data_IF_650024836462
#
_entry.id   IF_650024836462
#
_cell.length_a   1.000
_cell.length_b   1.000
_cell.length_c   1.000
_cell.angle_alpha   90.00
_cell.angle_beta   90.00
_cell.angle_gamma   90.00
#
_symmetry.space_group_name_H-M   'P 1'
#
loop_
_entity.id
_entity.type
_entity.pdbx_description
1 polymer ?
#
# COMPACT_ATOMS: atom_id res chain seq x y z
N UNK A 1 -78.87 -31.90 64.91
CA UNK A 1 -78.48 -32.72 66.97
C UNK A 1 -77.37 -31.86 66.80
N UNK A 2 -76.73 -31.41 68.22
CA UNK A 2 -75.87 -31.55 69.44
C UNK A 2 -74.67 -30.65 68.51
N UNK A 3 -74.11 -29.45 69.20
CA UNK A 3 -73.21 -29.66 70.27
C UNK A 3 -71.65 -30.15 69.92
N UNK A 4 -70.97 -28.94 70.71
CA UNK A 4 -70.56 -28.46 71.65
C UNK A 4 -69.21 -28.03 71.72
N UNK A 5 -69.27 -26.35 72.24
CA UNK A 5 -68.48 -25.51 72.37
C UNK A 5 -66.86 -26.62 73.21
N UNK A 6 -65.70 -25.81 73.13
CA UNK A 6 -64.77 -25.41 74.10
C UNK A 6 -63.63 -24.86 73.82
N UNK A 7 -63.59 -23.71 74.30
CA UNK A 7 -62.60 -22.62 74.44
C UNK A 7 -61.20 -22.97 75.05
N UNK A 8 -60.22 -22.99 74.92
CA UNK A 8 -59.17 -22.48 75.97
C UNK A 8 -57.87 -22.16 75.20
N UNK A 9 -57.64 -20.80 75.80
CA UNK A 9 -56.14 -19.70 75.97
C UNK A 9 -55.18 -19.38 75.51
N UNK A 10 -54.78 -18.25 75.11
CA UNK A 10 -53.41 -18.10 75.15
C UNK A 10 -52.05 -18.94 75.53
N UNK A 11 -50.68 -18.40 74.78
CA UNK A 11 -49.94 -17.91 75.06
C UNK A 11 -49.39 -17.64 73.94
N UNK A 12 -48.63 -16.23 73.79
CA UNK A 12 -47.53 -16.43 73.11
C UNK A 12 -45.93 -16.79 72.80
N UNK A 13 -45.93 -17.17 71.50
CA UNK A 13 -44.83 -17.73 71.04
C UNK A 13 -43.74 -16.75 70.16
N UNK A 14 -42.75 -15.98 71.00
CA UNK A 14 -41.41 -15.17 70.01
C UNK A 14 -41.48 -15.67 69.33
N UNK A 15 -41.46 -15.10 68.08
CA UNK A 15 -40.99 -15.16 66.40
C UNK A 15 -39.61 -14.42 66.35
N UNK A 16 -38.24 -14.92 66.91
CA UNK A 16 -37.37 -14.74 66.66
C UNK A 16 -37.37 -14.98 65.28
N UNK A 17 -36.80 -13.56 64.52
CA UNK A 17 -36.86 -13.16 63.05
C UNK A 17 -35.18 -13.33 63.18
N UNK A 18 -34.80 -14.62 62.18
CA UNK A 18 -33.50 -14.76 61.48
C UNK A 18 -33.19 -13.54 60.75
N UNK A 19 -32.72 -12.38 60.42
CA UNK A 19 -32.02 -12.03 59.77
C UNK A 19 -30.60 -12.13 58.95
N UNK A 20 -31.26 -13.14 58.12
CA UNK A 20 -30.19 -13.79 57.57
C UNK A 20 -29.49 -12.53 56.43
N UNK A 21 -28.74 -11.64 56.96
CA UNK A 21 -27.78 -10.61 56.12
C UNK A 21 -27.29 -11.40 55.14
N UNK A 22 -27.74 -10.56 53.51
CA UNK A 22 -27.51 -11.30 52.40
C UNK A 22 -26.37 -10.41 52.26
N UNK A 23 -24.76 -10.95 52.64
CA UNK A 23 -23.32 -9.86 53.07
C UNK A 23 -23.54 -10.81 51.14
N UNK A 24 -23.65 -9.89 49.92
CA UNK A 24 -23.55 -9.65 48.52
C UNK A 24 -21.96 -9.53 48.83
N UNK A 25 -21.64 -10.60 48.78
CA UNK A 25 -19.86 -10.23 48.11
C UNK A 25 -20.00 -9.72 46.78
N UNK A 26 -19.85 -8.20 46.64
CA UNK A 26 -19.50 -7.57 45.39
C UNK A 26 -18.15 -7.70 45.59
N UNK A 27 -17.65 -9.09 44.60
CA UNK A 27 -16.50 -8.68 44.06
C UNK A 27 -15.94 -7.79 42.90
N UNK A 28 -15.16 -7.08 42.78
CA UNK A 28 -14.94 -5.83 42.00
C UNK A 28 -14.85 -6.81 40.85
N UNK A 29 -15.46 -6.61 39.52
CA UNK A 29 -15.06 -6.91 38.64
C UNK A 29 -13.69 -6.19 37.96
N UNK A 30 -12.27 -7.17 38.20
CA UNK A 30 -11.45 -6.27 37.58
C UNK A 30 -11.81 -6.17 36.37
N UNK A 31 -12.03 -5.27 35.80
CA UNK A 31 -11.84 -4.85 34.53
C UNK A 31 -10.45 -4.96 34.49
N UNK A 32 -10.26 -5.92 33.52
CA UNK A 32 -8.69 -6.01 33.30
C UNK A 32 -8.58 -4.58 32.61
N UNK A 33 -7.64 -3.95 32.68
CA UNK A 33 -7.77 -2.58 31.66
C UNK A 33 -6.90 -3.09 30.64
N UNK A 34 -7.56 -3.39 29.73
CA UNK A 34 -7.13 -3.60 27.81
C UNK A 34 -5.85 -2.18 27.80
N UNK A 35 -5.07 -3.17 28.27
CA UNK A 35 -3.99 -2.40 27.68
C UNK A 35 -3.99 -1.74 26.05
N UNK A 36 -3.97 -0.32 25.93
CA UNK A 36 -4.34 0.29 24.43
C UNK A 36 -2.44 -0.06 23.87
N UNK A 37 -2.97 -0.87 22.74
CA UNK A 37 -2.03 -1.50 21.47
C UNK A 37 -1.18 -0.28 21.95
N UNK A 38 0.39 -1.01 21.42
CA UNK A 38 1.35 -0.31 20.79
C UNK A 38 1.70 0.02 19.64
N UNK A 39 1.93 0.99 18.92
CA UNK A 39 2.15 1.07 17.36
C UNK A 39 3.52 1.28 17.20
N UNK A 40 4.84 0.81 17.03
CA UNK A 40 5.84 0.89 16.41
C UNK A 40 6.01 1.27 14.65
N UNK A 41 6.24 2.53 14.44
CA UNK A 41 6.08 3.31 13.20
C UNK A 41 7.90 3.39 12.92
N UNK A 42 8.37 2.69 11.86
CA UNK A 42 9.86 2.63 11.03
C UNK A 42 9.79 3.17 9.64
N UNK A 43 9.98 4.64 9.25
CA UNK A 43 10.34 5.07 8.43
C UNK A 43 12.32 4.84 7.77
N UNK A 44 11.89 4.34 6.42
CA UNK A 44 13.36 4.14 5.87
C UNK A 44 14.04 5.57 5.93
N UNK A 45 13.05 6.71 5.28
CA UNK A 45 14.16 8.24 4.79
C UNK A 45 12.75 8.98 5.22
N UNK A 46 12.56 9.54 6.65
CA UNK A 46 11.49 10.62 6.52
C UNK A 46 11.68 12.17 5.27
N UNK A 47 12.84 12.33 4.89
CA UNK A 47 13.50 13.25 4.58
C UNK A 47 12.61 13.02 2.88
N UNK A 48 12.36 11.78 2.75
CA UNK A 48 11.76 11.65 0.81
C UNK A 48 10.59 11.99 1.12
N UNK A 49 9.86 12.95 0.42
CA UNK A 49 8.71 13.28 0.36
C UNK A 49 7.56 11.56 0.16
N UNK A 50 7.47 11.06 -0.49
CA UNK A 50 6.33 9.76 -0.54
C UNK A 50 6.46 9.39 1.02
N UNK A 51 7.48 9.15 1.44
CA UNK A 51 7.02 8.19 2.94
C UNK A 51 7.01 9.42 3.70
N UNK A 52 7.24 10.90 3.72
CA UNK A 52 6.71 12.13 4.80
C UNK A 52 5.22 12.09 4.66
N UNK A 53 4.85 12.03 3.38
CA UNK A 53 3.44 11.74 3.09
C UNK A 53 2.56 10.36 3.53
N UNK A 54 3.11 9.62 3.42
CA UNK A 54 2.37 8.42 3.72
C UNK A 54 2.51 7.94 5.49
N UNK A 55 3.45 9.08 6.03
CA UNK A 55 3.87 8.73 7.47
C UNK A 55 2.48 9.72 8.21
N UNK A 56 2.39 11.12 7.86
CA UNK A 56 1.80 12.03 8.29
C UNK A 56 0.16 11.58 7.93
N UNK A 57 -0.01 10.92 6.68
CA UNK A 57 -1.38 10.40 6.31
C UNK A 57 -1.92 9.14 7.29
N UNK A 58 -0.97 8.65 7.83
CA UNK A 58 -1.32 7.11 8.35
C UNK A 58 -1.28 7.93 9.74
N UNK A 59 -0.92 8.99 10.68
CA UNK A 59 -0.84 9.53 11.62
C UNK A 59 -2.57 10.52 12.01
N UNK A 60 -2.61 10.91 10.94
CA UNK A 60 -3.90 11.54 11.20
C UNK A 60 -5.03 10.49 11.13
N UNK A 61 -4.69 8.95 10.64
CA UNK A 61 -6.33 8.05 10.95
C UNK A 61 -5.64 7.15 12.15
N UNK A 62 -4.56 6.87 12.78
CA UNK A 62 -4.50 6.21 14.02
C UNK A 62 -4.47 7.11 14.94
N UNK A 63 -5.53 6.72 16.59
CA UNK A 63 -5.76 7.38 17.53
C UNK A 63 -4.56 6.59 18.59
N UNK A 64 -4.25 5.47 18.62
CA UNK A 64 -3.35 4.51 19.25
C UNK A 64 -1.72 5.71 19.39
N UNK A 65 -1.10 5.56 20.33
CA UNK A 65 0.05 5.98 20.67
C UNK A 65 1.21 5.20 19.60
N UNK A 66 1.77 6.18 19.01
CA UNK A 66 2.90 5.65 17.69
C UNK A 66 4.13 5.85 18.75
N UNK A 67 4.87 4.87 18.59
CA UNK A 67 6.51 5.08 18.62
C UNK A 67 7.24 5.52 17.37
N UNK A 68 8.08 6.63 17.01
CA UNK A 68 8.14 6.80 15.53
C UNK A 68 9.66 6.51 15.56
N UNK A 69 10.28 5.98 14.33
CA UNK A 69 11.60 5.93 14.35
C UNK A 69 11.67 6.33 12.66
N UNK A 70 12.84 7.12 12.65
CA UNK A 70 13.45 7.66 11.30
C UNK A 70 15.16 7.03 10.92
N UNK A 71 15.17 5.92 10.04
CA UNK A 71 16.18 5.73 9.73
C UNK A 71 16.89 6.50 9.11
N UNK A 72 16.61 7.14 8.21
CA UNK A 72 17.59 8.24 7.50
C UNK A 72 18.37 7.49 6.92
N UNK A 73 19.52 8.50 6.69
CA UNK A 73 21.16 8.42 5.84
C UNK A 73 21.88 7.67 6.92
N UNK A 74 21.45 7.68 8.37
CA UNK A 74 22.28 6.85 9.72
C UNK A 74 22.32 5.21 9.65
N UNK A 75 23.98 5.35 10.08
CA UNK A 75 24.02 4.05 10.06
C UNK A 75 23.15 3.44 11.14
N UNK A 76 22.38 2.70 11.73
CA UNK A 76 22.20 2.05 12.71
C UNK A 76 22.86 0.69 13.04
N UNK A 77 23.54 0.48 14.27
CA UNK A 77 24.02 -0.39 14.39
C UNK A 77 22.65 -1.66 15.13
N UNK A 78 23.27 -2.77 14.38
CA UNK A 78 22.64 -3.65 14.72
C UNK A 78 21.96 -4.07 16.35
N UNK A 79 22.41 -3.83 17.12
CA UNK A 79 22.49 -4.07 18.43
C UNK A 79 21.22 -2.65 18.87
N UNK A 80 21.68 -1.69 18.64
CA UNK A 80 20.88 -0.50 18.89
C UNK A 80 19.26 -0.74 18.65
N UNK A 81 18.99 -1.55 17.05
CA UNK A 81 17.77 -1.31 16.46
C UNK A 81 17.15 -2.88 17.31
N UNK A 82 17.56 -3.67 17.45
CA UNK A 82 17.57 -5.32 17.90
C UNK A 82 17.09 -5.01 19.44
N UNK A 83 17.69 -3.77 20.14
CA UNK A 83 17.60 -3.34 21.75
C UNK A 83 16.15 -2.34 21.52
N UNK A 84 16.16 -1.64 20.33
CA UNK A 84 14.84 -0.47 20.60
C UNK A 84 13.48 -1.43 20.04
N UNK A 85 13.22 -2.42 19.49
CA UNK A 85 12.89 -3.64 18.49
C UNK A 85 12.01 -4.60 20.23
N UNK A 86 13.10 -4.52 21.36
CA UNK A 86 12.94 -5.53 22.17
C UNK A 86 12.43 -4.92 23.33
N UNK A 87 13.02 -3.39 23.50
CA UNK A 87 12.41 -2.43 24.27
C UNK A 87 10.77 -2.04 24.65
N UNK A 88 10.70 -1.70 22.94
CA UNK A 88 9.38 -0.86 22.71
C UNK A 88 7.87 -2.03 22.47
N UNK A 89 8.71 -3.55 22.56
CA UNK A 89 7.78 -4.28 22.42
C UNK A 89 6.38 -4.19 21.70
N UNK A 90 5.87 -3.93 20.66
CA UNK A 90 4.96 -3.34 19.77
C UNK A 90 4.31 -4.56 19.84
N UNK A 91 2.81 -4.05 19.67
CA UNK A 91 1.72 -5.02 19.12
C UNK A 91 1.73 -5.07 17.50
N UNK A 92 1.95 -4.49 16.67
CA UNK A 92 2.14 -4.17 15.39
C UNK A 92 2.94 -3.22 14.84
N UNK A 93 3.92 -3.53 13.85
CA UNK A 93 4.93 -2.81 13.33
C UNK A 93 4.73 -2.14 12.12
N UNK A 94 4.44 -0.75 11.72
CA UNK A 94 4.23 -0.08 10.61
C UNK A 94 5.42 0.36 10.05
N UNK A 95 5.50 -0.18 9.07
CA UNK A 95 6.95 0.40 8.08
C UNK A 95 6.89 0.77 6.31
N UNK A 96 7.98 1.98 6.85
CA UNK A 96 7.90 2.95 5.37
C UNK A 96 8.91 2.63 4.49
N UNK A 97 8.70 1.89 3.58
CA UNK A 97 10.19 1.57 2.71
C UNK A 97 10.73 0.52 2.73
N UNK A 98 11.65 0.28 1.66
CA UNK A 98 12.27 -1.39 2.06
C UNK A 98 12.83 -1.29 3.33
N UNK A 99 13.71 -0.58 3.32
CA UNK A 99 14.79 -0.55 4.36
C UNK A 99 14.26 -0.93 5.76
N UNK A 100 13.34 -0.39 6.27
CA UNK A 100 12.42 -0.23 7.54
C UNK A 100 11.53 -1.44 7.42
N UNK A 101 11.11 -2.60 6.19
CA UNK A 101 10.44 -3.39 6.31
C UNK A 101 11.55 -4.86 6.53
N UNK A 102 12.56 -4.58 5.89
CA UNK A 102 14.03 -6.05 5.93
C UNK A 102 14.12 -5.61 7.73
N UNK A 103 14.48 -4.66 7.83
CA UNK A 103 15.02 -4.13 9.67
C UNK A 103 13.66 -5.22 10.33
N UNK A 104 12.81 -4.80 10.51
CA UNK A 104 11.49 -5.22 11.20
C UNK A 104 11.38 -6.74 10.64
N UNK A 105 11.59 -7.36 9.51
CA UNK A 105 11.49 -8.80 9.37
C UNK A 105 12.60 -9.80 9.60
N UNK A 106 13.72 -8.74 9.97
CA UNK A 106 15.21 -9.49 10.28
C UNK A 106 15.08 -9.85 11.71
N UNK A 107 14.58 -8.55 12.56
CA UNK A 107 14.79 -9.09 13.78
C UNK A 107 13.52 -9.38 14.95
N UNK A 108 12.52 -9.17 14.27
CA UNK A 108 10.68 -9.47 14.93
C UNK A 108 10.10 -10.18 14.36
N UNK A 109 10.28 -11.16 13.33
CA UNK A 109 9.61 -11.71 12.42
C UNK A 109 8.11 -12.20 12.56
N UNK A 110 7.97 -12.61 14.19
CA UNK A 110 6.71 -13.14 14.86
C UNK A 110 6.05 -12.22 15.38
N UNK A 111 6.54 -10.75 14.76
CA UNK A 111 5.47 -9.80 15.29
C UNK A 111 4.61 -9.24 13.54
N UNK A 112 3.47 -8.98 14.33
CA UNK A 112 2.35 -8.27 13.02
C UNK A 112 3.30 -7.27 12.45
N UNK A 113 3.49 -7.33 11.13
CA UNK A 113 4.35 -6.00 10.68
C UNK A 113 3.20 -5.63 9.18
N UNK A 114 3.17 -4.60 9.32
CA UNK A 114 2.17 -3.74 8.30
C UNK A 114 3.17 -3.27 7.44
N UNK A 115 3.55 -2.86 5.99
CA UNK A 115 4.42 -2.14 5.33
C UNK A 115 3.81 -1.07 4.21
N UNK A 116 4.39 0.03 3.65
CA UNK A 116 3.54 0.17 2.86
C UNK A 116 5.02 1.81 2.09
N UNK A 117 4.58 1.70 0.58
CA UNK A 117 5.88 2.51 0.09
C UNK A 117 6.76 1.52 -0.60
N UNK A 118 6.63 0.54 -1.12
CA UNK A 118 7.50 -0.78 -1.39
C UNK A 118 7.45 -1.14 -2.54
N UNK A 119 8.24 -0.78 -3.74
CA UNK A 119 8.24 -1.59 -5.25
C UNK A 119 8.71 -3.01 -5.06
N UNK A 120 8.26 -3.68 -5.83
CA UNK A 120 8.37 -4.94 -6.54
C UNK A 120 8.41 -5.70 -4.76
N UNK A 121 6.90 -5.59 -3.83
CA UNK A 121 6.96 -6.39 -2.71
C UNK A 121 6.73 -8.27 -2.80
N UNK A 122 7.21 -8.65 -3.91
CA UNK A 122 6.80 -9.76 -4.29
C UNK A 122 8.06 -10.67 -4.00
N UNK A 123 8.88 -9.91 -4.09
CA UNK A 123 10.93 -10.17 -3.92
C UNK A 123 11.14 -10.04 -2.23
N UNK A 124 10.23 -9.88 -1.28
CA UNK A 124 10.50 -9.81 0.28
C UNK A 124 10.19 -10.86 0.57
N UNK A 125 10.92 -10.99 1.34
CA UNK A 125 10.27 -12.22 2.64
C UNK A 125 9.06 -11.90 3.26
N UNK A 126 7.62 -12.87 2.62
CA UNK A 126 7.28 -12.32 3.28
C UNK A 126 6.20 -13.51 4.22
N UNK A 127 5.64 -12.75 5.34
CA UNK A 127 5.51 -14.03 6.39
C UNK A 127 4.06 -14.23 6.56
N UNK A 128 3.32 -15.47 7.36
CA UNK A 128 2.13 -15.05 7.78
C UNK A 128 1.92 -13.90 8.50
N UNK A 129 2.65 -13.00 9.32
CA UNK A 129 2.09 -11.69 9.73
C UNK A 129 2.64 -10.63 9.17
N UNK A 130 2.54 -10.80 7.58
CA UNK A 130 3.19 -9.91 6.94
C UNK A 130 2.21 -9.03 5.92
N UNK A 131 1.68 -7.92 6.21
CA UNK A 131 0.24 -7.29 5.79
C UNK A 131 1.04 -5.71 4.60
N UNK A 132 0.14 -5.07 4.27
CA UNK A 132 0.57 -4.11 3.15
C UNK A 132 -0.30 -3.32 2.31
N UNK A 133 0.08 -2.05 1.89
CA UNK A 133 -0.02 -2.04 0.94
C UNK A 133 1.12 -1.93 -0.45
N UNK A 134 0.91 -2.53 -1.57
CA UNK A 134 1.71 -2.09 -2.26
C UNK A 134 2.19 -0.61 -3.17
N UNK A 135 3.54 -0.51 -3.51
CA UNK A 135 3.25 0.79 -4.18
C UNK A 135 3.31 0.37 -5.73
N UNK A 136 2.72 -0.23 -6.28
CA UNK A 136 2.65 -0.35 -7.59
C UNK A 136 1.08 -0.57 -7.79
N UNK A 137 0.78 -0.40 -8.92
CA UNK A 137 -1.13 -0.15 -9.00
C UNK A 137 -1.25 -1.45 -10.24
N UNK A 138 -2.36 -1.95 -9.78
CA UNK A 138 -2.82 -2.82 -11.31
C UNK A 138 -2.85 -2.79 -12.34
N UNK A 139 -2.12 -3.30 -12.84
CA UNK A 139 -1.76 -3.15 -14.65
C UNK A 139 -3.64 -2.92 -15.21
N UNK A 140 -4.42 -3.16 -14.92
CA UNK A 140 -5.88 -2.92 -15.62
C UNK A 140 -6.12 -1.62 -14.88
N UNK A 141 -6.11 -0.79 -13.72
CA UNK A 141 -6.37 0.14 -13.34
C UNK A 141 -5.36 1.40 -13.72
N UNK A 142 -4.18 1.49 -14.66
CA UNK A 142 -2.98 2.08 -15.20
C UNK A 142 -3.81 2.09 -16.44
N UNK A 143 -4.33 0.81 -17.05
CA UNK A 143 -4.78 0.49 -19.10
C UNK A 143 -5.86 1.92 -18.61
N UNK A 144 -7.24 1.23 -17.66
CA UNK A 144 -8.36 2.13 -17.90
C UNK A 144 -7.99 3.51 -17.94
N UNK A 145 -7.10 4.06 -17.10
CA UNK A 145 -6.71 5.51 -17.04
C UNK A 145 -6.13 6.07 -18.34
N UNK A 146 -5.03 4.92 -19.19
CA UNK A 146 -4.25 5.70 -20.49
C UNK A 146 -5.21 5.12 -21.04
N UNK A 147 -6.40 4.87 -21.00
CA UNK A 147 -7.74 4.59 -22.32
C UNK A 147 -8.90 5.93 -21.89
N UNK A 148 -8.98 6.36 -20.95
CA UNK A 148 -9.78 7.48 -20.82
C UNK A 148 -9.01 8.51 -21.59
N UNK A 149 -7.69 8.73 -21.45
CA UNK A 149 -7.45 10.06 -21.88
C UNK A 149 -6.81 10.05 -23.40
N UNK A 150 -6.52 8.68 -23.55
CA UNK A 150 -5.89 8.30 -24.93
C UNK A 150 -7.04 7.01 -25.36
N UNK A 151 -8.03 7.40 -26.08
CA UNK A 151 -8.95 6.30 -26.40
C UNK A 151 -8.67 5.75 -28.08
N UNK A 152 -7.99 6.39 -28.66
CA UNK A 152 -7.49 5.86 -29.50
C UNK A 152 -5.94 5.76 -29.86
N UNK A 153 -5.29 4.66 -28.42
CA UNK A 153 -3.89 4.01 -28.17
C UNK A 153 -4.68 2.86 -27.91
N UNK A 154 -4.59 2.02 -28.84
CA UNK A 154 -4.60 0.28 -28.86
C UNK A 154 -3.75 -0.79 -28.95
N UNK A 155 -2.55 -0.06 -29.27
CA UNK A 155 -1.45 -1.07 -28.92
C UNK A 155 -0.29 0.01 -28.24
N UNK A 156 0.21 -0.94 -27.15
CA UNK A 156 0.76 -0.57 -26.04
C UNK A 156 2.29 -1.10 -26.08
N UNK A 157 3.54 -0.83 -26.33
CA UNK A 157 5.08 -1.29 -26.21
C UNK A 157 5.07 -1.54 -25.36
N UNK A 158 5.85 -2.65 -23.93
CA UNK A 158 6.88 -2.79 -22.96
C UNK A 158 7.54 -3.45 -23.47
N UNK A 159 8.86 -2.99 -22.39
CA UNK A 159 10.30 -3.97 -22.51
C UNK A 159 10.12 -4.52 -21.23
N UNK A 160 10.20 -5.29 -20.94
CA UNK A 160 10.47 -5.96 -19.64
C UNK A 160 11.44 -7.35 -19.29
N UNK A 161 12.28 -7.46 -18.39
CA UNK A 161 13.18 -8.32 -18.21
C UNK A 161 12.57 -9.89 -17.91
N UNK A 162 12.77 -11.18 -18.22
CA UNK A 162 12.38 -12.08 -18.56
C UNK A 162 12.56 -12.29 -16.91
N UNK A 163 13.53 -12.14 -16.13
CA UNK A 163 14.28 -12.20 -15.12
C UNK A 163 12.69 -11.40 -13.55
N UNK A 164 12.34 -10.50 -13.94
CA UNK A 164 12.41 -9.50 -12.92
C UNK A 164 10.77 -9.41 -12.82
N UNK A 165 10.22 -9.37 -14.47
CA UNK A 165 8.53 -8.76 -14.73
C UNK A 165 7.81 -9.78 -15.97
N UNK A 166 8.50 -10.64 -15.90
CA UNK A 166 8.05 -11.55 -16.88
C UNK A 166 6.43 -11.57 -16.52
N UNK A 167 6.30 -12.27 -15.13
CA UNK A 167 4.89 -12.87 -14.71
C UNK A 167 4.35 -11.45 -14.80
N UNK A 168 4.82 -10.21 -14.21
CA UNK A 168 4.01 -9.26 -14.17
C UNK A 168 3.13 -8.75 -15.61
N UNK A 169 3.84 -8.79 -16.35
CA UNK A 169 3.92 -8.74 -18.05
C UNK A 169 2.77 -9.58 -18.95
N UNK A 170 3.22 -11.36 -18.67
CA UNK A 170 2.01 -12.22 -19.14
C UNK A 170 0.39 -12.23 -18.22
N UNK A 171 0.38 -11.13 -16.93
CA UNK A 171 -0.90 -10.70 -15.99
C UNK A 171 -1.11 -9.40 -16.56
N UNK A 172 -0.50 -8.47 -17.25
CA UNK A 172 -1.10 -6.98 -17.48
C UNK A 172 -1.97 -7.50 -19.11
N UNK A 173 -0.93 -8.63 -19.89
CA UNK A 173 -1.36 -8.77 -21.37
C UNK A 173 -2.29 -9.29 -21.31
N UNK A 174 -3.03 -10.27 -20.64
CA UNK A 174 -4.01 -11.12 -20.06
C UNK A 174 -5.23 -9.67 -19.64
N UNK A 175 -5.42 -9.12 -18.83
CA UNK A 175 -6.38 -7.72 -18.49
C UNK A 175 -6.24 -6.90 -19.87
N UNK A 176 -5.12 -6.93 -20.54
CA UNK A 176 -5.15 -5.79 -21.57
C UNK A 176 -6.18 -6.48 -22.46
N UNK A 177 -5.97 -7.07 -23.06
CA UNK A 177 -7.22 -8.26 -23.84
C UNK A 177 -8.69 -8.01 -23.61
N UNK A 178 -8.81 -8.23 -22.30
CA UNK A 178 -10.09 -7.91 -21.77
C UNK A 178 -11.02 -7.01 -21.86
N UNK A 179 -9.85 -5.52 -22.24
CA UNK A 179 -10.28 -4.00 -22.60
C UNK A 179 -9.89 -3.56 -24.15
N UNK A 180 -9.41 -4.57 -24.98
CA UNK A 180 -9.34 -4.04 -26.05
C UNK A 180 -8.51 -3.34 -26.51
N UNK A 181 -7.48 -3.79 -25.65
CA UNK A 181 -5.70 -3.27 -25.85
C UNK A 181 -5.05 -4.31 -26.22
N UNK A 182 -3.74 -4.23 -27.28
CA UNK A 182 -3.13 -5.09 -27.37
C UNK A 182 -1.57 -4.62 -27.01
N UNK A 183 -1.31 -4.85 -26.08
CA UNK A 183 0.55 -5.10 -25.29
C UNK A 183 1.32 -5.82 -26.34
N UNK A 184 1.90 -5.20 -27.04
CA UNK A 184 3.05 -6.13 -27.41
C UNK A 184 4.33 -5.93 -26.36
N UNK A 185 4.95 -7.40 -26.19
CA UNK A 185 6.21 -7.13 -25.23
C UNK A 185 7.14 -7.67 -26.39
N UNK A 186 8.39 -6.97 -25.82
CA UNK A 186 10.10 -7.27 -25.78
C UNK A 186 10.57 -7.61 -25.04
N UNK A 187 11.08 -8.51 -24.57
CA UNK A 187 11.56 -9.51 -23.36
C UNK A 187 12.90 -9.26 -23.74
N UNK A 188 13.85 -8.64 -22.60
CA UNK A 188 15.17 -8.73 -22.54
C UNK A 188 15.97 -9.65 -21.56
N UNK A 189 17.15 -9.80 -21.70
CA UNK A 189 17.85 -10.61 -20.37
C UNK A 189 18.80 -9.93 -19.76
N UNK A 190 19.38 -8.57 -20.15
CA UNK A 190 20.22 -7.66 -19.61
C UNK A 190 19.76 -6.18 -19.95
N UNK A 191 20.30 -5.39 -19.43
CA UNK A 191 20.10 -3.81 -20.17
C UNK A 191 20.92 -3.54 -21.12
N UNK A 192 22.10 -4.32 -21.47
CA UNK A 192 22.83 -3.90 -22.95
C UNK A 192 21.71 -3.87 -23.93
N UNK A 193 20.51 -5.12 -23.88
CA UNK A 193 19.54 -4.91 -25.14
C UNK A 193 18.42 -3.71 -25.26
N UNK A 194 18.14 -2.91 -24.13
CA UNK A 194 17.02 -2.09 -24.02
C UNK A 194 17.37 -1.25 -24.91
N UNK A 195 18.39 -0.48 -25.47
CA UNK A 195 17.91 -0.09 -26.88
C UNK A 195 17.47 -0.56 -28.03
N UNK A 196 18.22 -1.31 -28.62
CA UNK A 196 18.20 -2.45 -29.65
C UNK A 196 16.91 -2.81 -29.75
N UNK A 197 16.06 -3.28 -28.43
CA UNK A 197 14.87 -3.86 -28.28
C UNK A 197 13.71 -2.53 -28.43
N UNK A 198 13.82 -2.16 -27.99
CA UNK A 198 13.31 -0.71 -28.12
C UNK A 198 13.02 -0.14 -29.49
N UNK A 199 13.98 -0.15 -29.97
CA UNK A 199 14.29 0.66 -31.51
C UNK A 199 13.40 -1.06 -32.34
N UNK A 200 13.19 -1.72 -31.81
CA UNK A 200 12.45 -3.29 -32.46
C UNK A 200 11.00 -2.90 -32.53
N UNK A 201 10.75 -1.98 -31.35
CA UNK A 201 9.35 -2.19 -30.81
C UNK A 201 8.84 -1.19 -31.00
N UNK A 202 9.22 0.00 -31.24
CA UNK A 202 8.57 1.77 -30.99
C UNK A 202 8.04 1.47 -32.16
N UNK A 203 8.41 1.14 -33.27
CA UNK A 203 7.62 0.92 -34.98
C UNK A 203 6.35 0.40 -35.03
N UNK A 204 5.66 -0.33 -34.50
CA UNK A 204 4.75 -1.36 -33.74
C UNK A 204 3.86 -1.25 -32.97
N UNK A 205 4.27 -0.21 -32.13
CA UNK A 205 2.94 0.60 -31.52
C UNK A 205 2.39 2.05 -31.26
N UNK A 206 1.52 2.67 -30.58
CA UNK A 206 0.82 3.26 -30.82
C UNK A 206 1.70 4.28 -29.29
N UNK A 207 2.14 3.66 -28.37
CA UNK A 207 2.06 4.28 -27.15
C UNK A 207 3.66 3.22 -26.60
N UNK A 208 4.49 3.84 -25.48
CA UNK A 208 5.06 2.85 -24.61
C UNK A 208 4.84 2.99 -23.48
N UNK A 209 4.67 1.90 -22.72
CA UNK A 209 4.48 1.88 -21.02
C UNK A 209 5.74 1.51 -20.18
N UNK A 210 6.23 2.56 -19.75
CA UNK A 210 7.50 2.21 -19.18
C UNK A 210 7.03 1.73 -17.80
N UNK A 211 7.62 0.72 -17.49
CA UNK A 211 7.08 -0.16 -16.49
C UNK A 211 8.72 -0.13 -15.53
N UNK A 212 8.81 -0.67 -14.06
CA UNK A 212 9.42 -0.51 -12.65
C UNK A 212 9.97 -1.91 -12.99
N UNK A 213 11.46 -2.02 -13.54
CA UNK A 213 11.60 -2.95 -14.47
C UNK A 213 13.69 -2.72 -13.58
N UNK A 214 13.85 -3.66 -12.93
CA UNK A 214 15.54 -3.09 -12.61
C UNK A 214 16.40 -3.55 -13.68
N UNK A 215 16.29 -3.90 -14.75
CA UNK A 215 17.06 -4.36 -15.97
C UNK A 215 17.05 -3.05 -16.93
N UNK A 216 15.84 -2.32 -16.81
CA UNK A 216 14.90 -1.46 -17.64
C UNK A 216 16.11 0.04 -17.18
N UNK A 217 16.08 0.10 -15.40
CA UNK A 217 15.97 0.91 -15.45
C UNK A 217 16.82 0.53 -13.50
N UNK A 218 17.64 0.89 -14.16
CA UNK A 218 19.07 0.75 -12.91
C UNK A 218 19.81 1.66 -12.58
N UNK A 219 20.15 2.80 -13.77
CA UNK A 219 20.72 4.16 -13.76
C UNK A 219 19.37 5.60 -14.29
N UNK A 220 19.65 6.44 -14.15
CA UNK A 220 18.70 7.72 -14.26
C UNK A 220 19.52 7.76 -15.95
N UNK A 221 20.60 7.25 -16.41
CA UNK A 221 20.92 7.14 -17.55
C UNK A 221 20.29 6.64 -18.43
N UNK A 222 19.84 5.19 -17.72
CA UNK A 222 19.00 4.34 -18.50
C UNK A 222 17.82 4.88 -19.03
N UNK A 223 17.23 5.49 -18.04
CA UNK A 223 15.65 5.91 -17.73
C UNK A 223 15.52 7.41 -19.07
N UNK A 224 16.79 7.98 -18.96
CA UNK A 224 16.86 9.02 -20.36
C UNK A 224 17.24 8.65 -21.19
N UNK A 225 17.96 7.74 -21.60
CA UNK A 225 18.44 6.98 -22.95
C UNK A 225 16.63 6.48 -23.42
N UNK A 226 15.98 5.36 -22.79
CA UNK A 226 14.65 5.42 -23.16
C UNK A 226 13.84 6.27 -23.39
N UNK A 227 13.66 7.38 -23.08
CA UNK A 227 12.61 8.32 -23.11
C UNK A 227 13.21 9.10 -24.53
N UNK A 228 14.49 9.52 -25.03
CA UNK A 228 14.93 9.86 -25.86
C UNK A 228 15.00 8.99 -27.22
N UNK A 229 15.13 8.10 -27.04
CA UNK A 229 14.21 6.57 -28.01
C UNK A 229 12.97 6.98 -28.67
N UNK A 230 12.35 7.20 -27.55
CA UNK A 230 10.61 7.31 -27.71
C UNK A 230 10.51 8.48 -28.29
N UNK A 231 11.14 9.72 -28.16
CA UNK A 231 11.10 10.47 -28.83
C UNK A 231 11.42 10.93 -29.65
N UNK A 232 12.69 10.49 -30.45
CA UNK A 232 13.06 10.48 -31.55
C UNK A 232 12.55 9.69 -32.41
N UNK A 233 11.57 8.43 -32.26
CA UNK A 233 10.16 8.22 -32.81
C UNK A 233 8.73 8.85 -32.68
N UNK A 234 8.85 10.09 -31.73
CA UNK A 234 7.73 10.41 -31.85
C UNK A 234 6.79 9.44 -30.76
N UNK A 235 6.84 8.07 -29.78
CA UNK A 235 5.97 7.73 -29.21
C UNK A 235 5.71 8.01 -27.63
N UNK A 236 4.42 8.53 -27.66
CA UNK A 236 4.25 8.82 -26.20
C UNK A 236 4.41 7.60 -25.46
N UNK A 237 5.26 8.38 -24.20
CA UNK A 237 5.39 6.95 -22.98
C UNK A 237 4.55 7.53 -21.90
N UNK A 238 3.75 6.07 -21.39
CA UNK A 238 3.05 6.54 -19.75
C UNK A 238 3.89 5.17 -19.05
N UNK A 239 3.54 6.03 -17.82
CA UNK A 239 4.53 5.79 -16.67
C UNK A 239 4.31 5.47 -15.61
N UNK A 240 5.04 5.03 -14.23
CA UNK A 240 4.03 4.74 -12.85
C UNK A 240 5.11 5.96 -11.78
N UNK A 241 5.75 7.04 -12.67
CA UNK A 241 6.15 7.90 -11.45
C UNK A 241 6.37 9.31 -12.24
N UNK A 242 5.71 10.22 -11.32
CA UNK A 242 5.31 11.22 -11.92
C UNK A 242 6.25 12.20 -12.04
N UNK A 243 7.61 12.37 -11.73
CA UNK A 243 8.77 13.16 -12.05
C UNK A 243 9.22 12.60 -13.65
N UNK A 244 8.45 11.77 -14.09
CA UNK A 244 9.14 10.93 -15.17
C UNK A 244 8.32 12.16 -15.91
N UNK A 245 7.18 12.43 -16.19
CA UNK A 245 6.50 13.98 -16.83
C UNK A 245 7.66 15.04 -17.40
N UNK A 246 7.99 15.09 -15.88
CA UNK A 246 8.91 16.46 -15.98
C UNK A 246 10.31 16.11 -16.92
N UNK A 247 10.79 14.87 -17.19
CA UNK A 247 11.67 14.44 -17.99
C UNK A 247 11.26 14.07 -19.29
N UNK A 248 9.99 14.04 -20.10
CA UNK A 248 9.36 13.77 -21.39
C UNK A 248 8.73 12.71 -21.19
N UNK A 249 8.19 11.81 -20.20
CA UNK A 249 6.87 10.91 -20.36
C UNK A 249 5.92 12.19 -20.90
N UNK A 250 4.69 11.63 -21.03
CA UNK A 250 3.67 11.89 -21.96
C UNK A 250 2.55 11.67 -20.73
N UNK A 251 2.32 10.88 -20.10
CA UNK A 251 0.70 10.89 -19.06
C UNK A 251 1.91 9.61 -18.24
N UNK A 252 1.91 9.92 -16.98
CA UNK A 252 1.83 9.35 -15.44
C UNK A 252 0.83 8.93 -14.77
N UNK A 253 0.56 7.59 -14.16
CA UNK A 253 0.30 7.18 -13.43
C UNK A 253 0.77 6.25 -11.85
N UNK A 254 0.76 7.79 -11.14
CA UNK A 254 1.45 7.18 -9.93
C UNK A 254 0.72 6.80 -8.84
N UNK A 255 1.31 6.08 -7.67
CA UNK A 255 -0.02 6.12 -6.26
C UNK A 255 -0.02 6.63 -6.11
N UNK A 256 -1.12 7.64 -5.12
CA UNK A 256 -1.54 8.65 -4.02
C UNK A 256 -0.89 8.30 -2.74
N UNK A 257 0.76 8.95 -2.18
CA UNK A 257 0.63 8.61 -0.97
C UNK A 257 0.60 8.70 -0.10
N UNK A 258 -0.31 9.92 0.04
CA UNK A 258 -0.92 9.92 1.49
C UNK A 258 -1.90 9.33 1.48
N UNK A 259 -3.00 8.28 0.41
CA UNK A 259 -3.90 7.48 0.09
C UNK A 259 -3.69 6.33 1.01
N UNK A 260 -2.31 5.52 0.55
CA UNK A 260 -1.21 4.73 0.96
C UNK A 260 -1.00 4.86 2.11
N UNK A 261 -0.92 5.77 2.82
CA UNK A 261 -0.75 5.81 4.47
C UNK A 261 -2.18 5.64 5.56
N UNK A 262 -3.23 6.06 4.55
CA UNK A 262 -4.77 5.81 5.46
C UNK A 262 -4.90 4.18 5.02
N UNK A 263 -4.96 3.09 3.98
CA UNK A 263 -4.73 2.76 3.62
C UNK A 263 -4.17 1.44 4.64
N UNK A 264 -2.60 1.76 4.96
CA UNK A 264 -2.03 0.89 6.06
C UNK A 264 -2.82 1.49 7.55
N UNK A 265 -3.12 2.67 7.89
CA UNK A 265 -3.65 2.46 9.07
C UNK A 265 -4.83 2.01 8.98
N UNK A 266 -5.82 1.67 8.04
CA UNK A 266 -6.94 0.93 8.01
C UNK A 266 -6.70 -0.51 7.99
N UNK A 267 -5.18 -0.98 7.72
CA UNK A 267 -5.23 -2.36 7.86
C UNK A 267 -4.47 -2.28 9.20
N UNK A 268 -3.71 -1.58 9.58
CA UNK A 268 -3.41 -1.78 11.27
C UNK A 268 -4.52 -1.55 12.15
N UNK A 269 -5.25 -1.18 12.14
CA UNK A 269 -6.66 -1.51 13.29
C UNK A 269 -7.28 -2.26 12.79
N UNK A 270 -7.40 -2.84 11.62
CA UNK A 270 -7.90 -4.22 11.41
C UNK A 270 -7.75 -5.12 12.24
N UNK A 271 -5.95 -5.66 11.98
CA UNK A 271 -4.92 -6.33 12.11
C UNK A 271 -5.42 -6.51 13.89
N UNK A 272 -4.75 -5.24 14.52
CA UNK A 272 -5.36 -4.93 16.23
C UNK A 272 -6.66 -5.50 16.58
N UNK A 273 -7.58 -4.84 15.54
CA UNK A 273 -9.40 -5.76 15.94
C UNK A 273 -9.39 -7.11 15.93
N UNK A 274 -8.26 -7.83 15.39
CA UNK A 274 -8.42 -9.33 14.88
C UNK A 274 -9.21 -9.33 14.04
N UNK A 275 -9.43 -8.76 13.17
CA UNK A 275 -10.26 -8.92 11.37
C UNK A 275 -9.26 -9.29 10.91
N UNK A 276 -9.91 -10.19 9.98
CA UNK A 276 -10.03 -11.42 8.66
C UNK A 276 -9.90 -10.50 7.46
N UNK A 277 -8.36 -10.20 7.26
CA UNK A 277 -8.11 -9.47 6.01
C UNK A 277 -8.48 -10.50 5.04
N UNK A 278 -9.03 -10.06 3.82
CA UNK A 278 -9.27 -10.90 2.46
C UNK A 278 -7.99 -11.05 1.56
N UNK A 279 -7.32 -9.96 1.79
CA UNK A 279 -6.14 -9.75 0.87
C UNK A 279 -4.80 -8.91 1.99
N UNK A 280 -3.71 -10.03 2.33
CA UNK A 280 -2.94 -9.80 3.13
C UNK A 280 -2.12 -8.08 2.73
N UNK A 281 -1.69 -8.15 1.58
CA UNK A 281 -1.35 -7.00 0.65
C UNK A 281 -1.96 -6.90 -0.39
N UNK A 282 -2.76 -5.50 -0.22
CA UNK A 282 -3.24 -4.88 -1.19
C UNK A 282 -3.06 -3.80 -1.82
N UNK A 283 -3.55 -3.84 -3.48
CA UNK A 283 -3.19 -2.66 -4.45
C UNK A 283 -3.55 -1.37 -3.26
N UNK A 284 -2.77 0.08 -4.37
CA UNK A 284 -3.33 1.13 -3.63
C UNK A 284 -4.65 1.79 -3.79
N UNK A 285 -5.78 2.04 -3.53
CA UNK A 285 -7.01 2.46 -3.56
C UNK A 285 -6.92 3.68 -4.73
N UNK A 286 -5.73 4.90 -4.02
CA UNK A 286 -5.59 5.84 -5.02
C UNK A 286 -4.85 6.33 -6.00
N UNK A 287 -4.72 7.09 -7.22
CA UNK A 287 -4.00 7.25 -7.88
C UNK A 287 -3.40 8.77 -8.17
N UNK A 288 -2.28 9.23 -8.65
CA UNK A 288 -1.99 10.48 -8.49
C UNK A 288 -1.14 10.56 -10.31
N UNK A 289 -1.94 11.41 -11.17
CA UNK A 289 -1.97 11.49 -12.50
C UNK A 289 -1.38 12.77 -12.87
N UNK A 290 -0.30 12.45 -13.83
CA UNK A 290 0.31 13.69 -14.19
C UNK A 290 0.43 13.89 -15.74
N UNK A 291 -0.02 14.70 -16.62
CA UNK A 291 -0.63 14.96 -17.92
C UNK A 291 0.36 15.92 -18.49
N UNK A 292 2.10 15.80 -19.18
CA UNK A 292 2.24 16.61 -20.06
C UNK A 292 1.80 16.49 -21.58
N UNK A 293 0.86 17.89 -21.39
CA UNK A 293 0.33 18.81 -22.48
C UNK A 293 1.22 19.03 -23.49
N UNK A 294 2.71 19.47 -23.28
CA UNK A 294 3.71 19.43 -24.30
C UNK A 294 3.71 18.81 -25.51
N UNK A 295 4.24 17.08 -24.31
CA UNK A 295 4.25 16.20 -25.46
C UNK A 295 3.34 15.46 -26.22
N UNK A 296 1.90 16.01 -25.59
CA UNK A 296 0.93 15.19 -26.80
C UNK A 296 0.48 16.28 -27.76
N UNK A 297 1.28 17.60 -27.40
CA UNK A 297 0.77 18.43 -28.58
C UNK A 297 2.10 18.71 -29.30
N UNK A 298 3.66 18.06 -29.28
CA UNK A 298 4.92 18.13 -30.07
C UNK A 298 4.69 16.67 -31.04
N UNK A 299 3.77 15.44 -30.27
CA UNK A 299 2.91 14.37 -30.87
C UNK A 299 2.06 14.62 -31.75
N UNK A 300 1.34 15.15 -31.41
CA UNK A 300 0.01 15.66 -32.13
C UNK A 300 -0.88 14.42 -31.72
N UNK A 301 -0.87 13.84 -30.37
CA UNK A 301 -1.89 12.88 -29.92
C UNK A 301 -3.46 13.71 -29.82
N UNK A 302 -4.54 12.56 -30.34
CA UNK A 302 -5.74 13.27 -29.69
C UNK A 302 -5.68 12.70 -28.36
N UNK A 303 -7.29 13.12 -27.68
CA UNK A 303 -6.95 12.99 -26.09
C UNK A 303 -8.26 13.34 -25.81
N UNK A 304 -9.17 12.90 -24.84
CA UNK A 304 -9.90 13.29 -24.45
C UNK A 304 -10.23 14.27 -23.57
N UNK A 305 -10.84 15.19 -23.77
CA UNK A 305 -10.66 16.98 -23.60
C UNK A 305 -11.23 16.90 -21.90
N UNK A 306 -12.61 16.18 -22.51
CA UNK A 306 -13.60 16.19 -21.63
C UNK A 306 -13.09 15.36 -19.68
N UNK A 307 -12.04 14.60 -20.44
CA UNK A 307 -11.28 13.62 -18.79
C UNK A 307 -10.27 14.88 -18.23
N UNK A 308 -9.85 15.87 -18.46
CA UNK A 308 -8.97 16.80 -18.03
C UNK A 308 -9.06 16.86 -16.45
N UNK A 309 -10.31 17.23 -16.08
CA UNK A 309 -10.87 17.73 -14.88
C UNK A 309 -10.07 15.87 -14.01
N UNK A 310 -9.89 14.86 -14.52
CA UNK A 310 -9.69 13.51 -13.71
C UNK A 310 -8.14 13.62 -13.43
N UNK A 311 -7.13 14.60 -13.77
CA UNK A 311 -6.15 14.74 -14.05
C UNK A 311 -5.38 15.75 -12.60
N UNK A 312 -4.42 14.73 -11.48
CA UNK A 312 -4.35 15.92 -11.15
C UNK A 312 -3.37 16.71 -11.17
N UNK A 313 -2.52 17.15 -12.25
CA UNK A 313 -1.19 17.65 -12.50
C UNK A 313 -1.23 17.49 -14.10
N UNK A 314 -1.39 18.92 -15.10
CA UNK A 314 -1.38 19.39 -15.89
C UNK A 314 0.08 19.98 -16.12
N UNK A 315 1.26 19.72 -16.75
CA UNK A 315 2.46 20.17 -17.30
C UNK A 315 2.02 20.88 -18.87
N UNK A 316 2.10 22.52 -18.60
CA UNK A 316 1.97 22.83 -20.06
C UNK A 316 2.90 23.57 -20.50
#
# INVERSE_FOLDING_TARGET
MKNSLRTIRWLPYVTLLWFFGCCGLLLPSLISAESTPRILLINSDASVTKYKESQEAFKQVITQPIVEVDLGDKKWESSTIEDLLYDEDPDIIYCIGTKAYLLANKYVPKKNIVFSSIINWLRLPITDKTYGVSNELHAGMEMTLFRLIFPNVQKIGVLYSKKYTEEWFKNAQNQAKEMGVEIIGQAITNKKQNVSALKKLLPTVNAFWLISDPELLSTKEDLLTILQECAAEKTPVFSYHETFAELGATFTVSVDDPTIGRQAAGIVTGVLSGDKLDNKVQFPAGTYTVLNLKKVKEYGLQYNEGALDTINRIIQ
#
